data_IF_830977706170
#
_entry.id   IF_830977706170
#
_cell.length_a   1.000
_cell.length_b   1.000
_cell.length_c   1.000
_cell.angle_alpha   90.00
_cell.angle_beta   90.00
_cell.angle_gamma   90.00
#
_symmetry.space_group_name_H-M   'P 1'
#
loop_
_entity.id
_entity.type
_entity.pdbx_description
1 polymer ?
#
# COMPACT_ATOMS: atom_id res chain seq x y z
N UNK A 1 9.29 -58.15 -5.20
CA UNK A 1 9.11 -57.81 -3.84
C UNK A 1 9.17 -55.92 -4.20
N UNK A 2 7.97 -54.81 -4.03
CA UNK A 2 8.14 -53.53 -4.34
C UNK A 2 9.33 -53.08 -3.11
N UNK A 3 10.03 -52.26 -3.84
CA UNK A 3 10.67 -51.32 -2.90
C UNK A 3 10.19 -49.77 -2.55
N UNK A 4 9.67 -49.85 -1.28
CA UNK A 4 9.00 -48.40 -0.67
C UNK A 4 9.90 -47.08 -1.07
N UNK A 5 9.88 -45.97 -2.06
CA UNK A 5 9.88 -45.45 -2.48
C UNK A 5 9.87 -44.18 -1.23
N UNK A 6 10.61 -44.24 -0.48
CA UNK A 6 11.14 -43.17 0.43
C UNK A 6 10.97 -41.61 -0.18
N UNK A 7 9.85 -40.95 -0.20
CA UNK A 7 9.86 -39.23 -0.20
C UNK A 7 10.36 -38.89 0.87
N UNK A 8 11.65 -38.06 0.36
CA UNK A 8 12.64 -37.35 1.38
C UNK A 8 11.45 -36.07 2.11
N UNK A 9 11.34 -36.04 3.07
CA UNK A 9 10.64 -35.14 4.31
C UNK A 9 11.25 -33.59 4.25
N UNK A 10 10.77 -32.32 3.00
CA UNK A 10 11.04 -31.51 3.20
C UNK A 10 11.09 -30.96 4.80
N UNK A 11 12.00 -30.35 5.45
CA UNK A 11 11.67 -29.57 7.00
C UNK A 11 11.42 -28.54 6.44
N UNK A 12 10.77 -27.71 6.60
CA UNK A 12 10.63 -26.44 6.35
C UNK A 12 10.77 -25.61 8.30
N UNK A 13 11.75 -24.80 7.90
CA UNK A 13 12.07 -24.44 9.25
C UNK A 13 11.19 -23.21 9.62
N UNK A 14 10.92 -22.79 10.91
CA UNK A 14 10.02 -21.67 11.48
C UNK A 14 10.51 -20.10 10.85
N UNK A 15 10.21 -19.18 10.26
CA UNK A 15 11.09 -18.03 10.56
C UNK A 15 11.14 -17.79 11.82
N UNK A 16 12.32 -17.09 11.57
CA UNK A 16 13.00 -16.18 12.77
C UNK A 16 12.58 -14.71 12.72
N UNK A 17 11.31 -14.17 12.91
CA UNK A 17 10.33 -13.15 13.60
C UNK A 17 11.40 -12.22 14.63
N UNK A 18 11.50 -11.30 13.73
CA UNK A 18 12.11 -9.94 14.81
C UNK A 18 11.36 -8.34 15.22
N UNK A 19 10.93 -8.11 15.57
CA UNK A 19 10.00 -7.29 16.13
C UNK A 19 11.20 -5.64 16.78
N UNK A 20 11.14 -4.65 16.13
CA UNK A 20 11.85 -3.65 16.33
C UNK A 20 11.07 -2.07 16.48
N UNK A 21 11.05 -1.85 17.56
CA UNK A 21 9.89 -0.01 17.77
C UNK A 21 10.86 0.71 16.93
N UNK A 22 10.46 1.60 16.26
CA UNK A 22 11.22 3.14 15.49
C UNK A 22 10.44 4.05 15.92
N UNK A 23 10.66 5.25 16.19
CA UNK A 23 10.47 6.42 16.53
C UNK A 23 10.54 7.08 15.13
N UNK A 24 9.80 7.88 14.50
CA UNK A 24 10.09 8.84 13.19
C UNK A 24 9.40 10.04 13.98
N UNK A 25 10.35 11.31 13.83
CA UNK A 25 10.06 12.46 13.65
C UNK A 25 10.15 13.74 12.46
N UNK A 26 8.49 14.34 11.78
CA UNK A 26 8.97 14.68 10.65
C UNK A 26 9.74 15.84 10.92
N UNK A 27 10.54 16.51 9.97
CA UNK A 27 11.58 17.68 9.55
C UNK A 27 11.11 18.33 8.98
N UNK A 28 10.18 18.06 7.96
CA UNK A 28 9.43 19.08 6.86
C UNK A 28 8.05 18.73 6.83
N UNK A 29 6.62 19.84 6.56
CA UNK A 29 5.65 19.68 6.04
C UNK A 29 5.81 18.02 5.59
N UNK A 30 4.39 17.47 6.33
CA UNK A 30 4.05 16.53 5.24
C UNK A 30 2.71 16.79 4.56
N UNK A 31 3.08 16.10 2.73
CA UNK A 31 1.83 16.24 2.52
C UNK A 31 1.30 14.31 1.58
N UNK A 32 -0.01 14.28 2.15
CA UNK A 32 -0.73 12.90 1.78
C UNK A 32 -1.63 13.27 0.77
N UNK A 33 -2.07 12.71 0.15
CA UNK A 33 -3.01 12.76 -1.27
C UNK A 33 -3.42 11.23 -1.53
N UNK A 34 -4.71 10.78 -0.62
CA UNK A 34 -5.55 9.66 -0.57
C UNK A 34 -6.00 9.68 -2.16
N UNK A 35 -6.54 8.87 -2.52
CA UNK A 35 -7.37 8.58 -3.59
C UNK A 35 -8.04 7.97 -3.59
N UNK A 36 -9.34 9.29 -3.72
CA UNK A 36 -10.56 10.04 -3.29
C UNK A 36 -12.21 8.75 -3.69
N UNK A 37 -12.71 8.75 -2.93
CA UNK A 37 -13.83 7.68 -3.44
C UNK A 37 -14.98 7.94 -4.66
N UNK A 38 -15.11 9.33 -4.86
CA UNK A 38 -15.47 10.43 -5.62
C UNK A 38 -14.64 9.73 -6.98
N UNK A 39 -13.13 9.83 -7.17
CA UNK A 39 -12.55 9.71 -8.25
C UNK A 39 -12.67 7.90 -8.52
N UNK A 40 -12.83 7.37 -7.41
CA UNK A 40 -13.00 5.74 -7.55
C UNK A 40 -14.20 5.87 -8.48
N UNK A 41 -15.50 6.00 -7.58
CA UNK A 41 -16.89 6.34 -8.76
C UNK A 41 -16.88 6.33 -10.07
N UNK A 42 -16.44 7.90 -10.19
CA UNK A 42 -16.08 8.09 -11.89
C UNK A 42 -15.35 7.76 -12.13
N UNK A 43 -14.48 6.64 -11.87
CA UNK A 43 -13.72 5.60 -12.92
C UNK A 43 -14.88 4.11 -13.30
N UNK A 44 -15.49 4.10 -12.03
CA UNK A 44 -16.14 3.31 -12.87
C UNK A 44 -17.12 3.26 -13.38
N UNK A 45 -17.92 4.31 -12.63
CA UNK A 45 -19.19 4.97 -14.20
C UNK A 45 -18.46 4.71 -15.49
N UNK A 46 -17.43 5.36 -15.53
CA UNK A 46 -16.40 5.79 -16.85
C UNK A 46 -16.54 3.97 -17.70
N UNK A 47 -15.46 3.34 -17.03
CA UNK A 47 -15.39 1.38 -16.95
C UNK A 47 -16.92 1.24 -17.78
N UNK A 48 -17.85 0.81 -16.65
CA UNK A 48 -19.21 0.81 -17.09
C UNK A 48 -19.66 1.35 -18.47
N UNK A 49 -19.75 2.92 -18.60
CA UNK A 49 -20.30 3.14 -20.19
C UNK A 49 -19.77 2.74 -20.98
N UNK A 50 -18.30 1.90 -21.01
CA UNK A 50 -17.81 1.96 -22.51
C UNK A 50 -16.96 3.12 -23.05
N UNK A 51 -16.90 2.68 -24.01
CA UNK A 51 -15.41 3.54 -25.16
C UNK A 51 -16.50 4.64 -25.76
N UNK A 52 -18.08 4.56 -25.68
CA UNK A 52 -18.93 5.37 -26.49
C UNK A 52 -19.42 7.00 -26.00
N UNK A 53 -18.93 7.62 -25.18
CA UNK A 53 -19.05 8.43 -24.24
C UNK A 53 -18.06 9.56 -24.52
N UNK A 54 -17.76 9.60 -26.05
CA UNK A 54 -17.20 10.43 -26.61
C UNK A 54 -17.73 12.14 -26.59
N UNK A 55 -18.59 12.42 -25.67
CA UNK A 55 -19.30 13.51 -25.39
C UNK A 55 -18.69 14.69 -24.41
N UNK A 56 -18.27 15.70 -25.06
CA UNK A 56 -18.13 17.13 -23.96
C UNK A 56 -18.34 16.83 -22.32
N UNK A 57 -18.41 16.30 -21.75
CA UNK A 57 -18.24 16.02 -20.06
C UNK A 57 -18.13 17.58 -19.37
N UNK A 58 -19.07 18.18 -19.41
CA UNK A 58 -19.11 19.26 -18.64
C UNK A 58 -18.50 18.96 -17.40
N UNK A 59 -17.05 19.81 -17.15
CA UNK A 59 -16.86 19.09 -16.05
C UNK A 59 -17.75 20.04 -14.60
N UNK A 60 -18.02 19.05 -13.83
CA UNK A 60 -18.47 19.77 -12.28
C UNK A 60 -17.31 20.68 -11.53
N UNK A 61 -18.21 22.00 -11.11
CA UNK A 61 -16.83 22.82 -10.32
C UNK A 61 -16.60 21.77 -9.22
N UNK A 62 -14.97 22.37 -8.99
CA UNK A 62 -14.05 21.55 -8.32
C UNK A 62 -14.49 22.28 -6.14
N UNK A 63 -14.86 21.47 -5.21
CA UNK A 63 -14.94 21.91 -4.20
C UNK A 63 -13.59 21.64 -3.58
N UNK A 64 -12.43 22.38 -3.31
CA UNK A 64 -11.56 22.37 -2.76
C UNK A 64 -11.44 21.75 -1.17
N UNK A 65 -12.64 22.04 -0.36
CA UNK A 65 -12.33 22.01 0.93
C UNK A 65 -13.12 20.45 0.96
N UNK A 66 -13.66 19.86 0.67
CA UNK A 66 -14.39 18.69 -0.06
C UNK A 66 -12.97 17.73 -0.61
N UNK A 67 -12.20 17.88 -1.53
CA UNK A 67 -10.90 17.31 -2.14
C UNK A 67 -9.98 17.16 -0.63
N UNK A 68 -9.79 18.50 -0.37
CA UNK A 68 -8.63 18.32 1.20
C UNK A 68 -9.33 17.27 2.07
N UNK A 69 -10.65 17.20 2.75
CA UNK A 69 -11.38 16.14 3.36
C UNK A 69 -10.44 14.98 3.05
N UNK A 70 -11.23 14.53 1.84
CA UNK A 70 -10.87 13.01 0.89
C UNK A 70 -9.45 12.43 0.72
N UNK A 71 -8.22 13.78 1.10
CA UNK A 71 -7.46 13.65 0.59
C UNK A 71 -6.66 12.99 2.26
N UNK A 72 -7.35 13.07 2.90
CA UNK A 72 -7.06 12.85 4.03
C UNK A 72 -6.94 11.33 4.18
N UNK A 73 -5.61 10.31 5.28
CA UNK A 73 -5.81 9.36 5.66
C UNK A 73 -6.45 8.66 6.63
N UNK A 74 -7.43 8.83 6.95
CA UNK A 74 -8.20 8.84 8.15
C UNK A 74 -8.02 7.47 9.37
N UNK A 75 -7.63 7.39 10.13
CA UNK A 75 -7.34 5.52 11.21
C UNK A 75 -8.47 5.04 11.58
N UNK A 76 -9.06 3.92 11.83
CA UNK A 76 -10.38 3.46 12.34
C UNK A 76 -10.33 4.04 14.38
N UNK A 77 -9.52 4.76 14.50
CA UNK A 77 -9.74 5.57 15.55
C UNK A 77 -9.95 7.18 15.54
N UNK A 78 -10.14 7.47 14.54
CA UNK A 78 -10.35 8.53 13.66
C UNK A 78 -9.25 10.08 13.40
N UNK A 79 -8.30 9.50 13.87
CA UNK A 79 -7.01 10.40 13.67
C UNK A 79 -6.45 10.29 12.97
N UNK A 80 -5.33 11.10 12.10
CA UNK A 80 -4.81 11.24 10.90
C UNK A 80 -3.28 10.72 11.01
N UNK A 81 -3.67 9.82 9.83
CA UNK A 81 -2.43 8.83 10.45
C UNK A 81 -1.46 8.80 8.36
N UNK A 82 -0.33 7.58 8.34
CA UNK A 82 0.23 7.43 7.47
C UNK A 82 -0.20 6.16 7.43
N UNK A 83 -0.46 5.60 6.05
CA UNK A 83 -0.58 4.41 5.77
C UNK A 83 0.79 3.58 5.95
N UNK A 84 0.53 2.25 6.83
CA UNK A 84 2.01 1.24 6.54
C UNK A 84 2.47 1.04 5.81
N UNK A 85 1.49 0.78 4.68
CA UNK A 85 2.39 0.48 3.59
C UNK A 85 2.91 1.20 2.56
N UNK A 86 2.78 2.50 2.99
CA UNK A 86 3.96 3.97 2.74
C UNK A 86 5.32 3.57 3.51
N UNK A 87 5.29 3.48 4.63
CA UNK A 87 6.85 2.78 5.17
C UNK A 87 7.44 1.70 4.80
N UNK A 88 6.04 0.32 4.65
CA UNK A 88 6.73 -0.77 3.99
C UNK A 88 7.31 -0.61 2.50
N UNK A 89 7.19 0.27 1.47
CA UNK A 89 7.73 0.70 0.64
C UNK A 89 8.73 1.64 0.71
N UNK A 90 8.86 2.28 1.52
CA UNK A 90 9.74 3.39 1.28
C UNK A 90 11.51 2.01 1.96
N UNK A 91 11.34 1.77 2.84
CA UNK A 91 12.35 0.69 3.41
C UNK A 91 12.60 -0.48 2.28
N UNK A 92 11.80 -0.74 1.51
CA UNK A 92 11.67 -1.88 0.22
C UNK A 92 12.68 -0.97 -0.66
N UNK A 93 12.23 0.10 -1.26
CA UNK A 93 12.91 1.00 -2.23
C UNK A 93 14.85 1.34 -1.76
N UNK A 94 14.71 1.68 -0.49
CA UNK A 94 15.97 1.87 0.22
C UNK A 94 17.33 1.05 -0.12
N UNK A 95 16.56 -0.44 0.08
CA UNK A 95 17.23 -1.91 0.26
C UNK A 95 18.06 -1.44 -0.86
N UNK A 96 17.62 -0.83 -2.42
CA UNK A 96 18.05 -1.13 -3.46
C UNK A 96 19.22 0.09 -3.66
N UNK A 97 19.28 1.22 -2.51
CA UNK A 97 20.52 1.85 -2.31
C UNK A 97 21.81 1.20 -1.85
N UNK A 98 21.23 0.31 -0.92
CA UNK A 98 22.63 -0.62 -0.18
C UNK A 98 22.68 -1.57 -0.73
N UNK A 99 22.50 -2.31 -1.55
CA UNK A 99 22.50 -3.66 -2.43
C UNK A 99 21.62 -4.78 -2.21
N UNK A 100 20.53 -4.43 -1.23
CA UNK A 100 19.79 -5.42 -0.89
C UNK A 100 18.80 -5.69 -2.07
N UNK A 101 18.92 -6.98 -1.97
CA UNK A 101 17.71 -7.53 -2.83
C UNK A 101 15.95 -7.18 -2.75
N UNK A 102 15.91 -6.55 -3.50
CA UNK A 102 14.16 -6.10 -3.36
C UNK A 102 13.07 -6.65 -3.30
N UNK A 103 13.35 -8.13 -3.80
CA UNK A 103 12.48 -9.23 -3.85
C UNK A 103 12.86 -10.10 -2.24
N UNK A 104 13.76 -10.26 -1.57
CA UNK A 104 14.16 -11.18 -0.24
C UNK A 104 13.42 -9.50 0.59
N UNK A 105 13.39 -8.32 0.44
CA UNK A 105 12.89 -7.04 1.50
C UNK A 105 11.35 -7.39 1.42
N UNK A 106 10.58 -7.35 0.55
CA UNK A 106 9.49 -7.56 0.43
C UNK A 106 8.67 -8.59 0.72
N UNK A 107 9.75 -9.96 1.18
CA UNK A 107 9.46 -11.33 1.69
C UNK A 107 9.18 -11.62 3.32
N UNK A 108 10.45 -10.48 3.52
CA UNK A 108 10.61 -10.25 5.15
C UNK A 108 10.32 -8.67 6.08
N UNK A 109 10.00 -7.71 5.41
CA UNK A 109 9.57 -6.49 6.06
C UNK A 109 7.65 -6.43 6.20
N UNK A 110 7.72 -6.40 7.45
CA UNK A 110 6.41 -6.36 7.56
C UNK A 110 6.35 -4.72 8.99
N UNK A 111 5.35 -4.19 8.60
CA UNK A 111 4.53 -3.14 9.44
C UNK A 111 3.51 -3.41 9.93
N UNK A 112 3.37 -3.41 11.32
CA UNK A 112 2.06 -3.52 11.88
C UNK A 112 1.74 -1.94 12.54
N UNK A 113 -0.23 -2.27 11.78
CA UNK A 113 -1.05 -0.91 11.85
C UNK A 113 -2.14 -1.06 12.76
N UNK A 114 -2.30 -0.64 12.77
CA UNK A 114 -4.10 -0.35 13.68
C UNK A 114 -4.77 -1.16 12.46
#
# INVERSE_FOLDING_TARGET
MATKVVQPTVQIKAPNFQTIEVEIVGTAPFMQARFSQKSMLQMADKMKAGSTAAGKKVRNARDFDEDFEQAKHISMEGWVGIPASAFRSACIRVCSLVGFKMTQAKMSIFFEAD
#
